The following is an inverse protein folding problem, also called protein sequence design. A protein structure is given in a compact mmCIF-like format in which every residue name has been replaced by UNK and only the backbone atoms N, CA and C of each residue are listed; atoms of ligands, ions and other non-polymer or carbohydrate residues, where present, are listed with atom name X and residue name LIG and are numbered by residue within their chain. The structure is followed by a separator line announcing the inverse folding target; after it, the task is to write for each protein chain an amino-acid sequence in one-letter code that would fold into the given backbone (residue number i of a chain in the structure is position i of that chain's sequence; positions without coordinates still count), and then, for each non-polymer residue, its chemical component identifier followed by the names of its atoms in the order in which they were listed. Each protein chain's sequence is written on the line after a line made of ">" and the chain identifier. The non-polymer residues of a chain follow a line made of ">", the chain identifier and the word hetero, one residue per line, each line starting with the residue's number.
data_IF_758407314094
#
_entry.id   IF_758407314094
#
_cell.length_a   1.000
_cell.length_b   1.000
_cell.length_c   1.000
_cell.angle_alpha   90.00
_cell.angle_beta   90.00
_cell.angle_gamma   90.00
#
_symmetry.space_group_name_H-M   'P 1'
#
loop_
_entity.id
_entity.type
_entity.pdbx_description
1 polymer ?
#
# COMPACT_ATOMS: atom_id res chain seq x y z
N UNK A 1 -10.85 -9.49 -17.48
CA UNK A 1 -10.15 -8.84 -16.30
C UNK A 1 -10.30 -7.66 -17.01
N UNK A 2 -10.37 -6.17 -16.39
CA UNK A 2 -9.99 -4.90 -16.66
C UNK A 2 -8.58 -5.30 -16.42
N UNK A 3 -7.75 -4.07 -17.42
CA UNK A 3 -6.21 -4.07 -17.39
C UNK A 3 -6.26 -3.39 -15.74
N UNK A 4 -4.84 -4.01 -14.96
CA UNK A 4 -5.14 -2.85 -13.76
C UNK A 4 -3.89 -2.23 -13.47
N UNK A 5 -4.13 -1.41 -12.71
CA UNK A 5 -3.08 -0.54 -13.04
C UNK A 5 -1.96 -0.36 -11.54
N UNK A 6 -0.85 -0.52 -11.39
CA UNK A 6 -0.35 -0.82 -9.97
C UNK A 6 -0.60 0.66 -9.34
N UNK A 7 -0.79 1.18 -8.28
CA UNK A 7 -0.22 1.91 -7.74
C UNK A 7 0.25 1.78 -6.52
N UNK A 8 1.30 3.25 -6.65
CA UNK A 8 2.19 3.24 -5.31
C UNK A 8 1.63 3.49 -3.54
N UNK A 9 2.28 3.03 -2.66
CA UNK A 9 2.14 3.51 -1.31
C UNK A 9 1.77 4.61 -1.23
N UNK A 10 0.41 5.55 -0.58
CA UNK A 10 0.25 6.57 -0.68
C UNK A 10 0.03 7.17 -1.56
N UNK A 11 0.42 7.25 -2.89
CA UNK A 11 -0.23 8.23 -4.23
C UNK A 11 -1.19 7.35 -4.43
N UNK A 12 -1.75 8.92 -5.24
CA UNK A 12 -2.88 9.25 -5.89
C UNK A 12 -2.80 8.61 -7.55
N UNK A 13 -3.80 7.78 -8.03
CA UNK A 13 -4.23 7.61 -9.36
C UNK A 13 -5.23 8.37 -9.88
N UNK A 14 -5.46 8.49 -10.99
CA UNK A 14 -6.95 9.80 -11.64
C UNK A 14 -7.72 8.65 -12.68
N UNK A 15 -8.64 8.70 -12.66
CA UNK A 15 -9.71 8.23 -13.61
C UNK A 15 -10.78 9.32 -14.25
N UNK A 16 -9.96 9.69 -15.17
CA UNK A 16 -10.03 10.73 -16.26
C UNK A 16 -11.85 10.58 -16.59
N UNK A 17 -12.20 9.58 -16.71
CA UNK A 17 -13.69 9.35 -16.99
C UNK A 17 -14.00 7.54 -16.96
N UNK A 18 -15.06 7.51 -16.63
CA UNK A 18 -15.50 5.81 -17.01
C UNK A 18 -17.31 6.43 -17.44
N UNK A 19 -17.92 5.90 -17.86
CA UNK A 19 -19.22 5.80 -18.37
C UNK A 19 -20.00 4.58 -17.25
N UNK A 20 -21.43 4.89 -17.24
CA UNK A 20 -21.98 3.73 -16.35
C UNK A 20 -21.74 2.38 -16.58
N UNK A 21 -21.52 1.31 -15.88
CA UNK A 21 -21.44 -0.04 -15.77
C UNK A 21 -19.72 -0.50 -15.86
N UNK A 22 -19.00 0.85 -16.20
CA UNK A 22 -17.37 0.29 -16.52
C UNK A 22 -16.77 0.12 -15.31
N UNK A 23 -16.17 -1.11 -15.25
CA UNK A 23 -14.79 -0.81 -14.25
C UNK A 23 -13.28 -0.49 -14.25
N UNK A 24 -12.75 0.33 -13.37
CA UNK A 24 -11.64 0.54 -13.52
C UNK A 24 -10.88 0.04 -12.22
N UNK A 25 -9.56 -0.34 -12.65
CA UNK A 25 -8.92 -1.44 -11.58
C UNK A 25 -7.53 -1.13 -11.37
N UNK A 26 -7.10 -1.51 -10.31
CA UNK A 26 -5.90 -1.31 -9.85
C UNK A 26 -5.52 -2.43 -8.86
N UNK A 27 -4.38 -2.39 -8.70
CA UNK A 27 -3.68 -3.33 -7.39
C UNK A 27 -2.69 -2.32 -6.62
N UNK A 28 -2.61 -2.96 -5.28
CA UNK A 28 -1.29 -3.03 -4.57
C UNK A 28 -0.72 -3.71 -3.97
N UNK A 29 0.16 -3.82 -3.71
CA UNK A 29 1.48 -4.59 -3.14
C UNK A 29 1.48 -5.01 -1.17
N UNK A 30 1.09 -5.30 -0.51
CA UNK A 30 0.70 -4.93 0.78
C UNK A 30 2.22 -5.84 1.30
N UNK A 31 2.72 -5.34 1.86
CA UNK A 31 4.37 -6.39 2.56
C UNK A 31 3.93 -6.84 3.75
N UNK A 32 4.21 -8.22 3.97
CA UNK A 32 4.16 -8.68 5.21
C UNK A 32 3.87 -7.95 7.23
N UNK A 33 4.75 -6.90 7.16
CA UNK A 33 4.94 -5.70 8.10
C UNK A 33 3.91 -4.35 7.77
N UNK A 34 3.08 -4.60 6.76
CA UNK A 34 2.22 -3.53 6.20
C UNK A 34 0.74 -3.47 7.41
N UNK A 35 0.55 -2.29 7.66
CA UNK A 35 -0.73 -1.77 8.83
C UNK A 35 -1.73 -1.29 8.27
N UNK A 36 -2.84 -0.96 8.51
CA UNK A 36 -3.79 0.38 8.41
C UNK A 36 -3.57 0.43 7.05
N UNK A 37 -3.87 -0.64 6.08
CA UNK A 37 -4.53 -0.22 4.75
C UNK A 37 -5.53 0.66 4.54
N UNK A 38 -6.06 1.67 3.83
CA UNK A 38 -7.01 2.50 3.45
C UNK A 38 -6.90 2.76 1.85
N UNK A 39 -7.92 2.22 1.53
CA UNK A 39 -8.00 2.71 -0.22
C UNK A 39 -9.41 3.76 -0.01
N UNK A 40 -9.35 4.56 -1.07
CA UNK A 40 -10.36 5.87 -0.85
C UNK A 40 -10.25 6.22 -2.22
N UNK A 41 -11.93 6.80 -2.93
CA UNK A 41 -11.76 7.18 -3.88
C UNK A 41 -12.37 8.93 -3.34
N UNK A 42 -12.03 9.70 -4.14
CA UNK A 42 -12.16 11.19 -4.06
C UNK A 42 -12.96 11.67 -5.30
N UNK A 43 -13.85 12.60 -5.53
CA UNK A 43 -14.26 13.17 -6.89
C UNK A 43 -15.58 13.97 -6.36
N UNK A 44 -15.92 15.04 -7.35
CA UNK A 44 -17.25 15.69 -7.23
C UNK A 44 -18.23 15.42 -8.28
N UNK A 45 -18.06 14.66 -9.08
CA UNK A 45 -18.66 13.57 -10.32
C UNK A 45 -18.94 12.78 -10.45
N UNK A 46 -20.27 12.22 -10.30
CA UNK A 46 -20.73 10.63 -10.52
C UNK A 46 -21.23 10.30 -9.63
N UNK A 47 -21.57 8.45 -9.61
CA UNK A 47 -21.43 7.85 -8.61
C UNK A 47 -20.40 6.47 -8.50
N UNK A 48 -19.21 6.83 -8.08
CA UNK A 48 -18.19 6.02 -8.16
C UNK A 48 -17.78 4.78 -6.87
N UNK A 49 -18.40 3.27 -7.21
CA UNK A 49 -18.64 2.61 -5.63
C UNK A 49 -16.97 1.87 -6.04
N UNK A 50 -16.71 1.27 -4.35
CA UNK A 50 -15.41 0.71 -4.38
C UNK A 50 -15.73 -0.32 -3.89
N UNK A 51 -14.97 -1.47 -4.37
CA UNK A 51 -14.58 -2.80 -4.31
C UNK A 51 -12.98 -3.08 -4.09
N UNK A 52 -12.63 -3.97 -2.93
CA UNK A 52 -11.49 -4.29 -2.42
C UNK A 52 -11.34 -5.49 -2.42
N UNK A 53 -10.40 -6.25 -2.65
CA UNK A 53 -10.40 -7.95 -2.16
C UNK A 53 -8.70 -8.25 -2.92
N UNK A 54 -8.65 -9.15 -2.05
CA UNK A 54 -7.30 -9.71 -1.74
C UNK A 54 -6.85 -10.97 -2.86
N UNK A 55 -5.33 -10.57 -3.42
CA UNK A 55 -5.30 -12.15 -4.05
C UNK A 55 -6.26 -12.54 -5.56
N UNK A 56 -7.33 -11.37 -5.91
CA UNK A 56 -8.04 -11.87 -6.93
C UNK A 56 -8.73 -10.72 -6.94
N UNK A 57 -9.24 -10.30 -8.40
CA UNK A 57 -10.03 -9.31 -8.66
C UNK A 57 -11.53 -9.40 -8.52
N UNK A 58 -12.50 -8.16 -7.88
CA UNK A 58 -13.49 -8.00 -7.45
C UNK A 58 -14.58 -7.99 -8.23
N UNK A 59 -15.83 -8.38 -7.65
CA UNK A 59 -16.87 -8.25 -8.30
C UNK A 59 -18.06 -7.40 -7.54
N UNK A 60 -19.38 -7.69 -8.54
CA UNK A 60 -20.27 -7.17 -7.45
C UNK A 60 -20.66 -7.95 -6.59
N UNK A 61 -20.54 -9.17 -6.74
CA UNK A 61 -21.25 -10.09 -5.61
C UNK A 61 -19.74 -11.06 -5.05
N UNK A 62 -18.87 -10.48 -5.20
CA UNK A 62 -17.47 -11.30 -4.75
C UNK A 62 -16.60 -9.83 -4.47
N UNK A 63 -16.32 -9.59 -2.69
CA UNK A 63 -15.68 -8.30 -2.15
C UNK A 63 -15.15 -8.67 -1.13
N UNK A 64 -13.81 -8.30 -0.43
CA UNK A 64 -13.62 -8.72 0.98
C UNK A 64 -14.02 -7.06 1.58
N UNK A 65 -13.82 -6.05 0.81
CA UNK A 65 -14.19 -4.88 1.63
C UNK A 65 -15.07 -4.11 0.45
N UNK A 66 -16.40 -3.23 0.22
CA UNK A 66 -16.96 -2.52 -0.41
C UNK A 66 -17.86 -1.40 0.12
N UNK A 67 -17.34 -0.23 -0.51
CA UNK A 67 -18.14 1.21 0.23
C UNK A 67 -18.87 1.53 -0.97
N UNK A 68 -19.89 1.94 -1.08
CA UNK A 68 -21.02 2.05 -1.83
C UNK A 68 -21.98 3.62 -1.37
N UNK A 69 -21.90 4.64 -2.13
CA UNK A 69 -22.65 5.67 -1.97
C UNK A 69 -23.19 6.03 -2.79
N UNK A 70 -23.87 7.55 -2.34
CA UNK A 70 -23.92 8.21 -3.68
C UNK A 70 -23.93 9.34 -4.51
N UNK A 71 -21.75 9.02 -4.49
CA UNK A 71 -21.40 10.08 -4.55
C UNK A 71 -20.23 9.50 -4.86
N UNK A 72 -18.67 9.44 -5.10
CA UNK A 72 -17.79 9.45 -5.80
C UNK A 72 -16.44 9.55 -4.01
N UNK A 73 -16.92 9.36 -3.17
CA UNK A 73 -15.81 9.48 -2.11
C UNK A 73 -16.10 8.37 -1.26
N UNK A 74 -15.17 7.15 -1.51
CA UNK A 74 -15.92 6.23 -0.73
C UNK A 74 -14.43 5.46 -0.02
N UNK A 75 -14.88 4.69 1.08
CA UNK A 75 -13.68 4.49 1.79
C UNK A 75 -13.68 2.92 1.70
N UNK A 76 -12.51 2.00 1.72
CA UNK A 76 -12.66 0.98 2.80
C UNK A 76 -11.03 0.93 3.45
N UNK A 77 -10.87 0.73 4.58
CA UNK A 77 -10.39 0.39 5.66
C UNK A 77 -10.11 -1.35 6.14
N UNK A 78 -8.60 -1.67 6.52
CA UNK A 78 -8.07 -2.75 7.01
C UNK A 78 -7.26 -2.56 8.25
N UNK A 79 -7.25 -2.20 9.55
CA UNK A 79 -6.28 -2.79 10.71
C UNK A 79 -4.91 -3.54 10.53
N UNK A 80 -5.26 -4.36 9.97
CA UNK A 80 -4.23 -5.69 10.22
C UNK A 80 -4.69 -6.71 8.39
N UNK A 81 -3.87 -5.60 7.39
CA UNK A 81 -4.13 -6.56 6.23
C UNK A 81 -3.18 -7.50 6.33
N UNK A 82 -3.47 -8.53 5.27
CA UNK A 82 -2.90 -9.68 5.18
C UNK A 82 -1.55 -9.11 4.04
N UNK A 83 -1.05 -9.90 3.85
CA UNK A 83 0.53 -9.72 3.07
C UNK A 83 -0.37 -9.93 1.36
N UNK A 84 0.33 -9.35 0.12
CA UNK A 84 -0.28 -10.03 -0.69
C UNK A 84 -0.49 -8.75 -1.76
N UNK A 85 -0.83 -9.26 -3.31
CA UNK A 85 -1.53 -8.09 -3.93
C UNK A 85 -3.20 -7.93 -3.77
N UNK A 86 -3.62 -6.48 -2.87
CA UNK A 86 -4.47 -6.21 -3.20
C UNK A 86 -5.19 -5.71 -4.16
N UNK A 87 -6.24 -6.18 -4.89
CA UNK A 87 -6.71 -5.58 -6.08
C UNK A 87 -8.29 -4.27 -5.97
N UNK A 88 -8.18 -3.32 -6.05
CA UNK A 88 -9.10 -2.32 -6.09
C UNK A 88 -10.06 -2.36 -7.21
N UNK A 89 -11.15 -2.58 -7.67
CA UNK A 89 -12.40 -2.26 -8.48
C UNK A 89 -12.89 -0.96 -8.43
N UNK A 90 -12.79 -0.09 -9.15
CA UNK A 90 -13.99 1.39 -9.16
C UNK A 90 -15.18 1.06 -10.41
N UNK A 91 -16.38 0.87 -10.00
CA UNK A 91 -17.51 1.00 -10.65
C UNK A 91 -17.92 2.24 -10.57
N UNK A 92 -17.91 2.44 -11.85
CA UNK A 92 -19.21 3.95 -12.23
C UNK A 92 -20.39 3.13 -12.23
N UNK A 93 -21.22 3.53 -11.06
CA UNK A 93 -22.54 3.27 -11.13
C UNK A 93 -23.38 4.09 -12.35
N UNK A 94 -22.91 5.59 -11.93
CA UNK A 94 -23.16 6.65 -13.07
C UNK A 94 -21.72 6.92 -13.23
N UNK A 95 -21.90 7.96 -14.35
CA UNK A 95 -21.02 8.12 -15.26
C UNK A 95 -19.96 9.04 -14.98
N UNK A 96 -18.77 9.07 -14.05
CA UNK A 96 -17.31 9.51 -13.10
C UNK A 96 -16.63 10.52 -14.25
N UNK A 97 -16.35 11.54 -13.59
CA UNK A 97 -15.08 12.20 -14.32
C UNK A 97 -14.19 12.53 -13.36
N UNK A 98 -13.10 12.73 -13.84
CA UNK A 98 -11.79 13.13 -12.50
C UNK A 98 -12.23 12.66 -10.84
N UNK A 99 -11.97 11.00 -10.86
CA UNK A 99 -12.00 10.33 -9.76
C UNK A 99 -10.63 10.19 -9.27
N UNK A 100 -10.25 10.65 -8.00
CA UNK A 100 -8.71 9.66 -7.74
C UNK A 100 -9.05 8.87 -7.17
N UNK A 101 -7.78 7.85 -6.44
CA UNK A 101 -7.68 6.82 -6.10
C UNK A 101 -6.73 6.54 -5.24
N UNK A 102 -6.73 6.26 -4.10
CA UNK A 102 -5.30 6.85 -3.39
C UNK A 102 -5.14 5.09 -2.39
N UNK A 103 -4.91 4.62 -2.42
CA UNK A 103 -4.66 3.18 -1.16
C UNK A 103 -3.03 3.82 -0.74
N UNK A 104 -3.64 3.51 0.54
CA UNK A 104 -2.04 3.81 1.86
C UNK A 104 -1.82 2.89 2.37
N UNK A 105 -0.70 2.29 3.31
CA UNK A 105 -0.49 1.36 4.09
C UNK A 105 0.36 2.10 5.23
N UNK A 106 0.83 1.70 6.14
CA UNK A 106 1.68 2.05 7.38
C UNK A 106 2.99 0.76 7.50
N UNK A 107 3.67 1.00 7.02
CA UNK A 107 5.15 0.27 6.90
C UNK A 107 5.54 0.33 8.41
N UNK A 108 5.31 -1.00 9.35
CA UNK A 108 6.25 -0.83 10.09
C UNK A 108 7.63 -1.49 10.06
N UNK A 109 8.29 -0.24 9.88
CA UNK A 109 10.11 0.03 10.22
C UNK A 109 10.52 -1.58 10.77
N UNK A 110 11.08 -2.13 9.69
CA UNK A 110 11.73 -3.64 10.82
C UNK A 110 12.39 -3.29 12.01
N UNK A 111 12.59 -3.64 12.88
CA UNK A 111 12.97 -2.99 14.31
C UNK A 111 14.59 -2.64 13.97
N UNK A 112 14.90 -1.60 14.37
CA UNK A 112 16.63 -1.58 14.03
C UNK A 112 17.48 -2.86 14.42
N UNK A 113 18.28 -3.66 13.63
CA UNK A 113 18.67 -4.60 14.19
C UNK A 113 19.95 -4.45 15.49
N UNK A 114 18.90 -5.14 16.24
CA UNK A 114 19.73 -5.06 17.69
C UNK A 114 20.38 -5.89 17.84
N UNK A 115 21.68 -6.00 16.93
CA UNK A 115 23.40 -6.82 17.28
C UNK A 115 24.28 -6.13 16.82
N UNK A 116 23.62 -4.46 16.14
CA UNK A 116 25.38 -3.92 15.79
C UNK A 116 26.20 -3.53 16.63
N UNK A 117 27.39 -4.24 17.60
CA UNK A 117 28.34 -3.39 18.24
C UNK A 117 29.23 -2.22 17.51
N UNK A 118 28.52 -1.17 18.12
CA UNK A 118 29.33 0.03 17.34
C UNK A 118 30.76 0.30 17.76
N UNK A 119 31.28 -0.39 17.30
CA UNK A 119 33.09 -0.20 17.61
C UNK A 119 33.75 1.41 17.43
N UNK A 120 33.72 2.31 18.39
CA UNK A 120 34.54 3.33 18.15
C UNK A 120 35.63 3.04 17.92
N UNK A 121 36.19 3.74 16.63
CA UNK A 121 38.43 3.72 16.97
C UNK A 121 38.64 5.23 16.64
N UNK A 122 39.00 5.70 17.53
CA UNK A 122 39.70 7.64 17.03
C UNK A 122 41.41 7.63 16.55
N UNK A 123 41.02 7.99 15.31
CA UNK A 123 42.72 8.14 14.31
C UNK A 123 42.95 10.00 13.85
N UNK A 124 43.66 9.75 15.13
CA UNK A 124 43.87 11.74 14.30
C UNK A 124 42.48 12.53 15.09
N UNK A 125 42.47 12.36 15.86
CA UNK A 125 41.13 13.35 16.25
C UNK A 125 39.92 13.30 15.35
N UNK A 126 39.59 12.28 14.77
CA UNK A 126 38.58 11.81 13.84
C UNK A 126 37.93 10.66 14.33
N UNK A 127 36.63 10.51 14.57
CA UNK A 127 35.66 9.37 14.69
C UNK A 127 35.53 8.78 13.76
N UNK A 128 35.64 7.67 13.29
CA UNK A 128 34.74 6.80 12.67
C UNK A 128 33.75 5.77 13.21
N UNK A 129 32.44 6.05 12.39
CA UNK A 129 31.45 5.01 13.17
C UNK A 129 31.34 3.55 12.09
N UNK A 130 31.42 2.66 12.69
CA UNK A 130 31.26 1.58 12.23
C UNK A 130 30.35 0.61 12.37
N UNK A 131 28.85 0.03 12.04
CA UNK A 131 28.25 -0.84 12.23
C UNK A 131 29.10 -2.18 11.98
N UNK A 132 29.64 -3.30 12.88
CA UNK A 132 29.91 -4.25 12.90
C UNK A 132 28.56 -5.47 12.81
N UNK A 133 27.58 -5.82 11.42
CA UNK A 133 26.78 -6.57 11.65
C UNK A 133 27.42 -7.90 11.18
N UNK A 134 27.99 -8.58 12.05
CA UNK A 134 28.40 -10.01 12.07
C UNK A 134 29.21 -10.56 13.67
N UNK A 135 28.50 -11.75 14.02
CA UNK A 135 29.33 -12.15 14.90
C UNK A 135 30.17 -13.26 14.59
N UNK A 136 31.60 -12.78 14.05
CA UNK A 136 32.72 -13.53 14.00
C UNK A 136 33.72 -13.37 15.33
N UNK A 137 32.99 -14.40 15.90
CA UNK A 137 34.35 -15.30 16.96
C UNK A 137 35.59 -15.39 16.18
N UNK A 138 36.57 -14.38 16.21
CA UNK A 138 37.72 -14.76 16.53
C UNK A 138 38.55 -14.87 17.06
N UNK A 139 39.17 -16.20 17.54
CA UNK A 139 39.45 -16.69 18.72
C UNK A 139 41.11 -15.40 18.78
N UNK A 140 41.65 -15.41 19.78
CA UNK A 140 43.31 -14.61 19.62
C UNK A 140 43.94 -15.88 19.89
N UNK A 141 45.39 -15.23 19.45
CA UNK A 141 46.52 -15.49 19.89
C UNK A 141 47.65 -15.07 19.89
N UNK A 142 48.13 -14.60 21.26
CA UNK A 142 49.30 -14.00 21.55
C UNK A 142 50.09 -12.50 20.94
#
# INVERSE_FOLDING_TARGET
>A
ACDAVSLSNGTSSNIESASTGQWHCFTIDVPANGSDLTITTAGSNGDADLYVKLGSAPSLSNYDCRSISSNSNEVCSFATPSEGTWHIGVYAYSGISNVSVTASYTEQEAPPPSGGVTTQSINNGKTWTAIVTGSGLLGGVW
#
